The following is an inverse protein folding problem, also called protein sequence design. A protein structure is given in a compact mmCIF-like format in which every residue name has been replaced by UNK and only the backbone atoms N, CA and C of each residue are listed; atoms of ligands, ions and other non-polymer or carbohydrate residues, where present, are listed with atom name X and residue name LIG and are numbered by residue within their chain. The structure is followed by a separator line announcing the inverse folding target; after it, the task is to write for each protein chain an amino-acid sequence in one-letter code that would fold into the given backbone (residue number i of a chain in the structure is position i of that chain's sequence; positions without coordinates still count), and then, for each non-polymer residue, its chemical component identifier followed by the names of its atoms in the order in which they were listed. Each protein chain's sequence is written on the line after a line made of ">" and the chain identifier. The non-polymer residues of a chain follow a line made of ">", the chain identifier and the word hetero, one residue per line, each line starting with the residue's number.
data_IF_663839190886
#
_entry.id   IF_663839190886
#
_cell.length_a   1.000
_cell.length_b   1.000
_cell.length_c   1.000
_cell.angle_alpha   90.00
_cell.angle_beta   90.00
_cell.angle_gamma   90.00
#
_symmetry.space_group_name_H-M   'P 1'
#
loop_
_entity.id
_entity.type
_entity.pdbx_description
1 polymer ?
#
# COMPACT_ATOMS: atom_id res chain seq x y z
N UNK A 1 -31.25 72.86 -16.07
CA UNK A 1 -30.33 73.70 -15.03
C UNK A 1 -32.00 74.26 -15.21
N UNK A 2 -32.16 74.85 -13.86
CA UNK A 2 -31.29 75.85 -12.86
C UNK A 2 -31.88 74.98 -11.65
N UNK A 3 -31.57 74.27 -10.45
CA UNK A 3 -30.79 75.19 -9.42
C UNK A 3 -31.58 74.63 -8.18
N UNK A 4 -30.74 74.39 -7.59
CA UNK A 4 -31.41 74.22 -5.62
C UNK A 4 -32.44 74.13 -4.81
N UNK A 5 -32.20 73.47 -3.98
CA UNK A 5 -32.02 73.38 -2.42
C UNK A 5 -32.69 73.30 -1.05
N UNK A 6 -32.20 72.94 -0.21
CA UNK A 6 -32.81 72.60 1.35
C UNK A 6 -33.64 71.41 1.86
N UNK A 7 -32.41 70.89 2.42
CA UNK A 7 -32.66 70.85 3.67
C UNK A 7 -33.89 71.73 4.48
N UNK A 8 -34.75 71.08 5.51
CA UNK A 8 -34.95 71.25 6.89
C UNK A 8 -35.78 70.37 7.71
N UNK A 9 -35.34 70.10 8.83
CA UNK A 9 -35.68 69.30 9.65
C UNK A 9 -37.17 69.77 10.60
N UNK A 10 -37.90 68.76 11.21
CA UNK A 10 -38.80 68.99 11.87
C UNK A 10 -39.44 67.29 11.92
N UNK A 11 -40.13 66.87 13.07
CA UNK A 11 -39.74 66.94 14.52
C UNK A 11 -39.83 65.62 15.10
N UNK A 12 -38.88 65.65 16.39
CA UNK A 12 -38.97 64.65 17.48
C UNK A 12 -40.51 64.71 18.12
N UNK A 13 -41.25 63.73 19.43
CA UNK A 13 -40.67 62.49 19.79
C UNK A 13 -41.75 61.78 20.14
N UNK A 14 -41.52 60.13 20.76
CA UNK A 14 -42.45 59.44 21.88
C UNK A 14 -42.65 57.80 21.27
N UNK A 15 -42.19 57.03 21.96
CA UNK A 15 -41.61 56.80 23.05
C UNK A 15 -41.68 55.18 23.15
N UNK A 16 -40.95 54.28 24.10
CA UNK A 16 -41.22 53.25 24.62
C UNK A 16 -41.52 51.99 23.45
N UNK A 17 -40.75 50.91 23.25
CA UNK A 17 -40.69 49.76 24.32
C UNK A 17 -39.38 49.38 23.90
N UNK A 18 -38.38 49.09 25.00
CA UNK A 18 -37.36 47.73 25.15
C UNK A 18 -37.88 46.49 24.43
N UNK A 19 -36.82 45.88 24.04
CA UNK A 19 -36.41 44.57 23.83
C UNK A 19 -34.94 44.14 23.39
N UNK A 20 -34.42 44.36 23.73
CA UNK A 20 -32.54 43.89 23.77
C UNK A 20 -32.48 42.86 23.86
N UNK A 21 -32.24 41.98 22.22
CA UNK A 21 -31.88 40.51 22.81
C UNK A 21 -30.31 40.91 21.85
N UNK A 22 -29.37 40.59 22.96
CA UNK A 22 -28.20 40.80 23.06
C UNK A 22 -27.90 39.29 21.85
N UNK A 23 -27.27 39.43 20.81
CA UNK A 23 -26.84 38.68 19.89
C UNK A 23 -25.08 38.18 20.22
N UNK A 24 -25.18 37.11 20.84
CA UNK A 24 -24.05 36.49 21.30
C UNK A 24 -23.37 36.42 19.35
N UNK A 25 -22.27 37.47 19.05
CA UNK A 25 -21.58 36.84 17.89
C UNK A 25 -20.33 35.69 18.27
N UNK A 26 -20.70 34.10 17.82
CA UNK A 26 -20.17 33.45 17.95
C UNK A 26 -19.22 33.31 16.65
N UNK A 27 -17.90 33.50 16.88
CA UNK A 27 -17.10 33.86 16.07
C UNK A 27 -16.57 31.94 15.18
N UNK A 28 -17.35 31.68 14.42
CA UNK A 28 -16.95 30.54 13.72
C UNK A 28 -15.29 30.64 13.37
N UNK A 29 -14.74 29.59 13.94
CA UNK A 29 -12.99 29.45 13.75
C UNK A 29 -13.61 28.40 12.09
N UNK A 30 -12.72 28.81 11.45
CA UNK A 30 -12.95 28.24 10.40
C UNK A 30 -12.13 27.09 10.31
N UNK A 31 -12.77 25.71 10.11
CA UNK A 31 -12.09 24.52 10.36
C UNK A 31 -10.98 24.30 9.11
N UNK A 32 -10.43 23.85 9.24
CA UNK A 32 -9.44 23.44 8.47
C UNK A 32 -10.00 22.85 7.46
N UNK A 33 -9.77 23.22 6.15
CA UNK A 33 -9.99 22.07 4.69
C UNK A 33 -9.51 21.01 4.87
N UNK A 34 -10.05 20.04 4.67
CA UNK A 34 -9.73 18.72 4.65
C UNK A 34 -8.95 18.93 3.03
N UNK A 35 -7.62 18.67 3.45
CA UNK A 35 -7.27 18.69 1.90
C UNK A 35 -7.70 16.87 1.28
N UNK A 36 -8.01 17.47 -0.23
CA UNK A 36 -8.03 16.92 -1.00
C UNK A 36 -7.27 16.17 -0.83
N UNK A 37 -7.17 14.36 -1.11
CA UNK A 37 -6.59 13.61 -1.38
C UNK A 37 -5.56 13.64 -2.30
N UNK A 38 -4.43 13.39 -2.16
CA UNK A 38 -3.19 13.91 -3.53
C UNK A 38 -3.72 12.46 -4.51
N UNK A 39 -4.11 12.96 -5.51
CA UNK A 39 -4.54 11.21 -6.21
C UNK A 39 -3.27 10.78 -6.62
N UNK A 40 -2.98 9.35 -5.94
CA UNK A 40 -1.84 8.61 -6.29
C UNK A 40 -1.82 8.74 -7.38
N UNK A 41 -0.64 8.84 -8.22
CA UNK A 41 -0.40 8.58 -9.77
C UNK A 41 -0.53 7.13 -9.78
N UNK A 42 -1.15 6.82 -10.78
CA UNK A 42 -1.42 5.33 -10.90
C UNK A 42 -0.39 4.48 -11.07
N UNK A 43 -0.43 3.37 -10.41
CA UNK A 43 0.96 2.51 -9.91
C UNK A 43 0.76 1.61 -11.07
N UNK A 44 1.89 2.05 -11.60
CA UNK A 44 2.13 1.52 -12.98
C UNK A 44 2.53 -0.69 -12.78
N UNK A 45 1.46 -0.57 -13.43
CA UNK A 45 0.84 -1.86 -12.83
C UNK A 45 2.02 -3.11 -13.52
N UNK A 46 2.06 -4.48 -12.27
CA UNK A 46 3.81 -4.85 -12.82
C UNK A 46 3.71 -6.05 -13.73
N UNK A 47 2.13 -6.22 -13.95
CA UNK A 47 1.99 -7.05 -15.25
C UNK A 47 2.22 -8.46 -14.99
N UNK A 48 1.85 -8.75 -14.35
CA UNK A 48 1.86 -10.44 -13.98
C UNK A 48 1.28 -11.19 -14.72
N UNK A 49 0.53 -10.52 -15.50
CA UNK A 49 -0.52 -11.42 -16.21
C UNK A 49 -1.92 -12.20 -15.35
N UNK A 50 -1.85 -11.92 -13.87
CA UNK A 50 -2.71 -11.95 -12.89
C UNK A 50 -3.27 -11.32 -12.00
N UNK A 51 -4.44 -10.50 -12.50
CA UNK A 51 -5.31 -9.33 -12.05
C UNK A 51 -5.19 -9.33 -10.14
N UNK A 52 -5.43 -10.59 -9.97
CA UNK A 52 -4.87 -10.36 -8.37
C UNK A 52 -3.78 -10.15 -7.57
N UNK A 53 -2.53 -10.48 -8.16
CA UNK A 53 -1.71 -10.52 -8.21
C UNK A 53 -1.37 -8.80 -8.13
N UNK A 54 -1.92 -8.41 -9.47
CA UNK A 54 -1.27 -7.00 -9.94
C UNK A 54 -1.69 -6.20 -8.90
N UNK A 55 -3.05 -6.41 -8.47
CA UNK A 55 -3.83 -5.40 -7.42
C UNK A 55 -2.81 -5.53 -6.10
N UNK A 56 -2.31 -6.43 -5.88
CA UNK A 56 -1.74 -6.49 -4.56
C UNK A 56 -0.51 -5.98 -4.39
N UNK A 57 0.29 -5.81 -5.60
CA UNK A 57 1.89 -5.44 -5.67
C UNK A 57 1.51 -3.81 -5.84
N UNK A 58 0.46 -2.95 -6.76
CA UNK A 58 -0.39 -1.87 -5.91
C UNK A 58 -0.22 -1.09 -4.96
N UNK A 59 -1.03 -2.13 -4.30
CA UNK A 59 -1.49 -1.61 -2.70
C UNK A 59 0.12 -1.60 -1.82
N UNK A 60 1.24 -2.89 -2.10
CA UNK A 60 2.12 -3.35 -1.56
C UNK A 60 3.52 -1.92 -1.62
N UNK A 61 3.19 -1.55 -2.89
CA UNK A 61 3.60 -0.11 -3.82
C UNK A 61 3.25 0.81 -2.51
N UNK A 62 1.57 1.45 -2.68
CA UNK A 62 1.18 2.19 -1.78
C UNK A 62 2.44 2.07 -0.10
N UNK A 63 1.97 0.73 0.21
CA UNK A 63 2.43 0.67 1.38
C UNK A 63 4.04 0.83 1.88
N UNK A 64 5.01 0.61 0.83
CA UNK A 64 6.05 0.76 0.90
C UNK A 64 6.60 2.15 0.66
N UNK A 65 5.84 3.29 0.14
CA UNK A 65 5.87 4.65 0.07
C UNK A 65 5.85 5.03 1.80
N UNK A 66 4.77 4.61 2.28
CA UNK A 66 4.58 4.93 3.78
C UNK A 66 4.91 4.00 4.94
N UNK A 67 5.61 2.98 4.75
CA UNK A 67 6.52 2.22 5.73
C UNK A 67 8.01 1.38 5.08
N UNK A 68 8.82 2.19 4.28
CA UNK A 68 9.65 1.80 3.62
C UNK A 68 10.48 1.06 4.46
N UNK A 69 10.72 0.93 5.69
CA UNK A 69 11.76 0.03 6.35
C UNK A 69 10.72 -1.53 7.02
N UNK A 70 9.67 -1.17 6.75
CA UNK A 70 8.77 -2.44 6.97
C UNK A 70 8.53 -3.52 5.83
N UNK A 71 8.65 -2.86 4.71
CA UNK A 71 8.53 -3.11 3.81
C UNK A 71 10.05 -4.24 3.05
N UNK A 72 11.08 -3.04 3.48
CA UNK A 72 12.80 -3.96 3.05
C UNK A 72 12.58 -4.87 4.06
N UNK A 73 12.33 -4.83 5.39
CA UNK A 73 12.29 -6.04 6.68
C UNK A 73 11.79 -7.52 6.09
N UNK A 74 10.58 -7.07 5.67
CA UNK A 74 9.79 -7.86 5.72
C UNK A 74 10.39 -8.94 4.10
N UNK A 75 10.55 -8.00 3.13
CA UNK A 75 11.17 -9.04 1.60
C UNK A 75 12.84 -9.36 1.94
N UNK A 76 13.59 -8.62 2.71
CA UNK A 76 14.44 -9.10 3.47
C UNK A 76 14.66 -10.36 3.53
N UNK A 77 13.84 -10.37 5.12
CA UNK A 77 13.80 -11.81 5.44
C UNK A 77 12.98 -13.26 5.09
N UNK A 78 11.90 -12.89 4.26
CA UNK A 78 11.22 -13.90 3.77
C UNK A 78 11.67 -14.25 1.98
N UNK A 79 12.52 -13.58 1.76
CA UNK A 79 13.42 -13.79 0.38
C UNK A 79 14.75 -14.27 0.39
N UNK A 80 15.41 -14.42 1.60
CA UNK A 80 16.58 -14.39 2.10
C UNK A 80 17.65 -12.80 1.02
N UNK A 81 17.02 -12.40 1.20
CA UNK A 81 17.65 -11.29 0.03
C UNK A 81 18.71 -10.03 1.14
N UNK A 82 19.93 -9.90 0.52
CA UNK A 82 20.20 -8.48 1.88
C UNK A 82 19.48 -7.52 1.62
N UNK A 83 19.36 -7.18 3.25
CA UNK A 83 18.44 -5.77 3.61
C UNK A 83 18.87 -4.07 2.42
N UNK A 84 20.43 -3.89 2.57
CA UNK A 84 20.74 -3.49 1.58
C UNK A 84 20.72 -3.38 0.52
N UNK A 85 20.54 -4.53 -0.28
CA UNK A 85 20.74 -4.99 -1.77
C UNK A 85 18.74 -4.21 -1.90
N UNK A 86 17.55 -4.59 -0.77
CA UNK A 86 16.59 -4.23 -1.47
C UNK A 86 16.41 -2.46 -0.97
N UNK A 87 16.96 -2.04 0.11
CA UNK A 87 17.08 -0.63 0.32
C UNK A 87 17.80 0.16 -1.05
N UNK A 88 18.57 -0.65 -1.46
CA UNK A 88 19.49 -0.12 -2.88
C UNK A 88 18.24 0.31 -3.90
N UNK A 89 17.42 -0.71 -3.94
CA UNK A 89 16.27 -1.05 -5.57
C UNK A 89 15.48 -0.12 -5.26
N UNK A 90 15.06 0.43 -4.02
CA UNK A 90 13.66 1.35 -3.82
C UNK A 90 14.66 2.62 -4.29
N UNK A 91 16.07 3.26 -4.31
CA UNK A 91 16.55 4.15 -4.75
C UNK A 91 16.64 4.35 -6.22
N UNK A 92 16.45 2.83 -6.73
CA UNK A 92 16.54 2.86 -8.33
C UNK A 92 15.39 3.85 -9.06
N UNK A 93 16.04 4.17 -9.84
CA UNK A 93 14.44 4.86 -11.22
C UNK A 93 14.14 4.21 -11.85
N UNK A 94 12.82 3.41 -12.27
CA UNK A 94 11.95 2.73 -12.65
C UNK A 94 11.87 1.78 -12.11
N UNK A 95 12.44 1.25 -10.90
CA UNK A 95 12.24 0.09 -10.04
C UNK A 95 10.99 0.58 -9.08
N UNK A 96 9.83 0.14 -8.92
CA UNK A 96 8.31 0.47 -8.12
C UNK A 96 8.44 -0.60 -6.66
N UNK A 97 8.03 -0.32 -5.61
CA UNK A 97 8.44 -1.17 -4.36
C UNK A 97 7.71 -2.42 -5.11
N UNK A 98 6.24 -2.61 -5.78
CA UNK A 98 5.57 -3.78 -6.35
C UNK A 98 6.84 -4.55 -6.95
N UNK A 99 7.38 -4.17 -7.76
CA UNK A 99 8.19 -5.03 -8.77
C UNK A 99 9.28 -5.57 -8.20
N UNK A 100 9.85 -4.88 -7.10
CA UNK A 100 10.71 -5.53 -6.03
C UNK A 100 10.26 -6.41 -5.15
N UNK A 101 9.27 -6.50 -4.73
CA UNK A 101 8.53 -7.57 -3.93
C UNK A 101 8.38 -8.62 -5.09
N UNK A 102 7.83 -8.59 -6.05
CA UNK A 102 7.60 -10.15 -6.72
C UNK A 102 9.21 -9.95 -7.37
N UNK A 103 9.97 -9.41 -7.73
CA UNK A 103 11.56 -10.05 -8.18
C UNK A 103 12.14 -11.05 -7.50
N UNK A 104 11.89 -10.62 -6.05
CA UNK A 104 12.58 -11.24 -4.98
C UNK A 104 11.68 -12.38 -4.61
N UNK A 105 10.44 -12.25 -4.16
CA UNK A 105 9.15 -13.26 -4.20
C UNK A 105 9.12 -14.67 -4.90
N UNK A 106 8.93 -14.13 -6.44
CA UNK A 106 9.07 -14.99 -7.28
C UNK A 106 10.13 -15.47 -7.42
N UNK A 107 11.53 -15.39 -7.40
CA UNK A 107 12.95 -15.51 -7.59
C UNK A 107 12.92 -16.64 -6.45
N UNK A 108 12.60 -16.61 -4.81
CA UNK A 108 12.35 -17.70 -4.35
C UNK A 108 11.43 -18.23 -4.17
N UNK A 109 10.18 -18.39 -4.74
CA UNK A 109 9.43 -19.40 -5.22
C UNK A 109 10.03 -20.34 -6.15
N UNK A 110 10.62 -20.24 -7.06
CA UNK A 110 11.66 -20.82 -8.06
C UNK A 110 13.04 -21.58 -7.82
N UNK A 111 13.34 -20.94 -6.30
CA UNK A 111 14.74 -21.41 -6.43
C UNK A 111 16.00 -20.87 -6.67
N UNK A 112 15.59 -19.40 -7.71
CA UNK A 112 16.33 -18.38 -8.28
C UNK A 112 16.94 -17.48 -6.95
N UNK A 113 18.00 -17.11 -7.40
CA UNK A 113 18.48 -15.24 -6.43
C UNK A 113 17.31 -14.15 -7.16
N UNK A 114 17.21 -13.56 -5.90
CA UNK A 114 16.37 -11.93 -6.59
C UNK A 114 17.36 -11.18 -7.34
N UNK A 115 18.20 -11.52 -6.90
CA UNK A 115 19.52 -10.36 -8.25
C UNK A 115 19.25 -11.00 -9.53
N UNK A 116 19.05 -12.41 -9.85
CA UNK A 116 18.85 -13.22 -10.97
C UNK A 116 17.31 -12.14 -11.49
N UNK A 117 16.10 -12.52 -10.92
CA UNK A 117 14.72 -11.71 -11.49
C UNK A 117 15.25 -10.80 -11.69
N UNK A 118 15.96 -9.69 -10.64
CA UNK A 118 16.06 -8.28 -11.47
C UNK A 118 16.87 -8.24 -12.40
N UNK A 119 18.02 -9.01 -12.78
CA UNK A 119 18.07 -8.74 -13.90
C UNK A 119 17.65 -8.99 -14.93
N UNK A 120 17.09 -10.13 -15.02
CA UNK A 120 16.33 -10.41 -16.03
C UNK A 120 15.33 -9.58 -15.90
N UNK A 121 14.60 -8.83 -15.55
CA UNK A 121 13.85 -7.53 -15.44
C UNK A 121 14.36 -6.25 -16.12
N UNK A 122 15.57 -5.86 -15.63
CA UNK A 122 16.61 -4.86 -15.72
C UNK A 122 17.01 -4.85 -17.14
N UNK A 123 16.66 -6.17 -17.68
CA UNK A 123 17.58 -6.32 -19.40
C UNK A 123 16.31 -6.08 -20.22
N UNK A 124 15.06 -6.56 -19.89
CA UNK A 124 14.39 -6.76 -20.51
C UNK A 124 13.02 -6.98 -20.04
N UNK A 125 12.15 -5.58 -19.56
CA UNK A 125 10.49 -5.37 -18.66
C UNK A 125 9.14 -4.61 -19.85
N UNK A 126 9.45 -4.72 -20.90
CA UNK A 126 8.29 -3.87 -21.88
C UNK A 126 7.08 -4.85 -21.73
N UNK A 127 7.54 -6.25 -22.15
CA UNK A 127 5.59 -7.20 -21.87
C UNK A 127 5.30 -7.42 -20.25
N UNK A 128 6.12 -6.51 -19.32
CA UNK A 128 5.83 -6.53 -17.58
C UNK A 128 6.52 -7.76 -17.43
N UNK A 129 6.21 -8.24 -16.16
CA UNK A 129 6.10 -9.67 -15.41
C UNK A 129 6.20 -11.19 -15.83
N UNK A 130 5.09 -10.91 -17.05
CA UNK A 130 4.44 -11.94 -17.98
C UNK A 130 5.59 -12.33 -18.68
N UNK A 131 6.05 -11.22 -19.74
CA UNK A 131 7.22 -12.10 -20.34
C UNK A 131 8.89 -12.29 -19.98
N UNK A 132 9.11 -11.32 -18.57
CA UNK A 132 9.93 -11.49 -17.78
C UNK A 132 10.40 -12.94 -17.21
N UNK A 133 8.82 -13.69 -16.31
CA UNK A 133 9.29 -15.13 -15.95
C UNK A 133 8.95 -16.02 -17.37
N UNK A 134 8.83 -15.88 -18.28
CA UNK A 134 8.91 -17.21 -19.40
C UNK A 134 10.35 -17.16 -20.23
N UNK A 135 10.89 -15.92 -19.76
CA UNK A 135 12.22 -15.73 -19.77
C UNK A 135 13.46 -16.56 -19.31
N UNK A 136 12.79 -16.56 -17.61
CA UNK A 136 14.07 -17.09 -16.19
C UNK A 136 13.93 -18.62 -17.07
N UNK A 137 14.78 -18.84 -16.15
CA UNK A 137 15.48 -20.22 -16.63
C UNK A 137 14.69 -21.70 -15.80
N UNK A 138 13.64 -21.50 -15.10
CA UNK A 138 12.57 -21.98 -14.87
C UNK A 138 11.34 -21.58 -15.36
N UNK A 139 10.78 -22.38 -15.73
CA UNK A 139 9.48 -22.19 -16.66
C UNK A 139 8.30 -22.44 -15.56
N UNK A 140 7.31 -21.48 -15.02
CA UNK A 140 6.17 -21.06 -14.07
C UNK A 140 5.51 -22.40 -14.10
N UNK A 141 5.01 -22.72 -12.65
CA UNK A 141 4.12 -24.03 -12.58
C UNK A 141 3.24 -23.55 -12.22
N UNK A 142 1.75 -23.84 -11.53
CA UNK A 142 1.06 -23.96 -10.81
C UNK A 142 1.26 -24.15 -9.11
N UNK A 143 2.58 -24.81 -8.70
CA UNK A 143 2.99 -24.47 -7.24
C UNK A 143 3.43 -23.36 -7.05
N UNK A 144 4.66 -22.96 -8.21
CA UNK A 144 5.27 -21.49 -8.21
C UNK A 144 4.40 -20.11 -7.93
N UNK A 145 3.29 -19.92 -8.96
CA UNK A 145 2.14 -19.18 -8.74
C UNK A 145 1.53 -19.46 -7.42
N UNK A 146 1.27 -20.66 -6.59
CA UNK A 146 0.54 -20.92 -5.68
C UNK A 146 1.21 -20.09 -4.37
N UNK A 147 2.68 -20.53 -4.34
CA UNK A 147 3.46 -20.19 -3.49
C UNK A 147 3.76 -18.57 -3.19
N UNK A 148 4.11 -18.06 -4.28
CA UNK A 148 3.80 -16.57 -4.57
C UNK A 148 2.58 -15.65 -4.26
N UNK A 149 1.16 -16.14 -4.45
CA UNK A 149 0.56 -16.29 -3.44
C UNK A 149 -0.01 -16.18 -1.89
N UNK A 150 0.47 -17.60 -1.16
CA UNK A 150 0.98 -17.90 -0.12
C UNK A 150 1.81 -16.34 0.58
N UNK A 151 2.99 -16.24 -0.42
CA UNK A 151 3.69 -15.27 0.10
C UNK A 151 3.34 -14.00 0.40
N UNK A 152 2.19 -13.16 -0.55
CA UNK A 152 1.70 -11.97 -0.63
C UNK A 152 0.65 -11.70 0.70
N UNK A 153 0.01 -13.07 0.52
CA UNK A 153 -1.40 -13.21 2.14
C UNK A 153 -0.51 -12.96 3.42
N UNK A 154 0.67 -13.72 3.72
CA UNK A 154 1.39 -13.73 4.70
C UNK A 154 2.45 -12.41 4.87
N UNK A 155 2.30 -12.13 3.66
CA UNK A 155 3.05 -10.48 4.24
C UNK A 155 1.93 -9.22 4.62
N UNK A 156 0.88 -9.47 4.18
CA UNK A 156 -0.53 -8.92 4.53
C UNK A 156 -1.03 -8.88 5.62
N UNK A 157 -0.78 -10.57 6.47
CA UNK A 157 -1.10 -10.68 7.90
C UNK A 157 0.12 -10.18 8.76
N UNK A 158 1.16 -10.26 8.12
CA UNK A 158 2.30 -9.76 9.32
C UNK A 158 2.35 -8.14 9.47
N UNK A 159 2.31 -7.41 8.38
CA UNK A 159 1.61 -5.97 8.12
C UNK A 159 0.74 -5.53 9.13
N UNK A 160 -0.46 -6.33 9.45
CA UNK A 160 -2.07 -6.17 9.78
C UNK A 160 -2.39 -5.48 8.69
N UNK A 161 -2.22 -5.53 7.28
CA UNK A 161 -2.74 -5.18 5.93
C UNK A 161 -4.23 -6.18 5.87
N UNK A 162 -5.78 -5.26 5.51
CA UNK A 162 -6.62 -6.18 5.23
C UNK A 162 -6.11 -6.64 3.72
N UNK A 163 -6.44 -8.38 3.63
CA UNK A 163 -6.62 -8.40 2.16
C UNK A 163 -7.58 -9.81 1.83
N UNK A 164 -8.66 -9.39 1.00
CA UNK A 164 -9.04 -9.85 0.68
C UNK A 164 -8.90 -10.87 -0.57
N UNK A 165 -9.38 -11.89 -0.45
CA UNK A 165 -8.59 -13.48 -0.83
C UNK A 165 -9.93 -13.80 -1.80
N UNK A 166 -10.04 -14.80 -2.89
CA UNK A 166 -10.06 -14.98 -3.51
C UNK A 166 -10.82 -16.71 -3.12
N UNK A 167 -12.22 -17.36 -3.75
CA UNK A 167 -12.69 -18.42 -3.37
C UNK A 167 -11.34 -19.93 -2.83
N UNK A 168 -10.82 -19.86 -4.05
CA UNK A 168 -9.62 -20.82 -3.89
C UNK A 168 -8.18 -20.67 -2.69
N UNK A 169 -7.80 -19.62 -2.89
CA UNK A 169 -7.34 -18.98 -1.77
C UNK A 169 -7.83 -19.10 -0.20
N UNK A 170 -8.99 -18.55 0.02
CA UNK A 170 -9.88 -18.53 1.31
C UNK A 170 -9.87 -20.41 1.61
N UNK A 171 -10.29 -21.33 0.55
CA UNK A 171 -10.31 -23.06 0.76
C UNK A 171 -8.95 -23.25 1.33
N UNK A 172 -7.94 -22.42 1.10
CA UNK A 172 -6.34 -23.02 1.13
C UNK A 172 -5.72 -22.51 2.43
N UNK A 173 -5.94 -21.40 2.72
CA UNK A 173 -5.60 -20.76 3.58
C UNK A 173 -6.66 -20.28 5.11
N UNK A 174 -7.84 -20.81 4.72
CA UNK A 174 -8.97 -20.22 5.95
C UNK A 174 -8.99 -19.05 5.86
N UNK A 175 -9.63 -18.37 7.34
CA UNK A 175 -9.45 -16.86 8.18
C UNK A 175 -8.27 -16.75 8.59
N UNK A 176 -8.11 -15.39 8.61
CA UNK A 176 -7.10 -14.69 9.65
C UNK A 176 -6.73 -15.47 10.15
N UNK A 177 -7.75 -15.44 11.48
CA UNK A 177 -7.25 -16.45 12.59
C UNK A 177 -6.56 -17.60 12.71
N UNK A 178 -7.48 -18.24 11.58
CA UNK A 178 -6.32 -19.75 11.52
C UNK A 178 -5.59 -19.39 10.86
N UNK A 179 -5.05 -18.88 9.68
CA UNK A 179 -3.93 -17.96 9.63
C UNK A 179 -2.52 -17.80 10.47
N UNK A 180 -3.13 -16.80 11.16
CA UNK A 180 -1.82 -16.02 12.30
C UNK A 180 -1.70 -17.39 13.36
N UNK A 181 -2.79 -18.28 13.56
CA UNK A 181 -2.46 -19.90 14.88
C UNK A 181 -1.07 -20.52 14.03
N UNK A 182 -1.77 -20.86 12.76
CA UNK A 182 -0.47 -22.00 11.96
C UNK A 182 0.65 -21.11 11.62
N UNK A 183 0.76 -19.71 11.67
CA UNK A 183 1.93 -19.27 11.51
C UNK A 183 2.86 -19.15 13.17
N UNK A 184 1.90 -18.45 14.35
CA UNK A 184 2.85 -19.02 15.51
C UNK A 184 3.16 -20.25 15.99
N UNK A 185 2.42 -21.05 15.22
CA UNK A 185 2.58 -22.93 14.97
C UNK A 185 3.96 -23.15 14.40
N UNK A 186 4.26 -22.65 13.32
CA UNK A 186 5.12 -23.09 13.10
C UNK A 186 6.51 -22.41 13.38
N UNK A 187 6.15 -21.30 14.37
CA UNK A 187 7.05 -20.26 14.54
C UNK A 187 8.12 -21.09 15.90
N UNK A 188 6.58 -21.45 16.48
CA UNK A 188 7.03 -22.44 17.98
C UNK A 188 7.77 -24.01 17.79
N UNK A 189 7.18 -24.24 16.20
CA UNK A 189 8.24 -25.62 15.93
C UNK A 189 9.87 -25.26 15.19
N UNK A 190 9.86 -24.05 14.77
CA UNK A 190 11.03 -23.58 14.20
C UNK A 190 11.87 -23.69 15.60
N UNK A 191 11.64 -22.87 16.54
CA UNK A 191 12.30 -22.31 17.60
C UNK A 191 12.61 -24.07 18.32
N UNK A 192 11.94 -24.48 18.46
CA UNK A 192 11.70 -25.94 18.95
C UNK A 192 12.86 -26.72 18.26
N UNK A 193 12.80 -26.44 17.16
CA UNK A 193 13.86 -27.37 16.06
C UNK A 193 15.63 -26.97 16.42
N UNK A 194 15.49 -25.53 16.29
CA UNK A 194 16.62 -25.23 16.18
C UNK A 194 17.42 -25.23 17.84
N UNK A 195 16.10 -25.20 19.10
CA UNK A 195 17.15 -25.64 20.48
C UNK A 195 17.02 -27.15 20.22
N UNK A 196 16.49 -28.20 19.39
CA UNK A 196 16.98 -29.41 19.62
C UNK A 196 18.32 -29.61 18.39
N UNK A 197 18.96 -28.68 18.60
CA UNK A 197 19.98 -28.65 17.23
C UNK A 197 19.33 -29.30 16.37
N UNK A 198 18.59 -29.10 15.60
CA UNK A 198 18.24 -29.78 14.32
C UNK A 198 18.46 -28.62 13.13
#
# INVERSE_FOLDING_TARGET
>A
MPVLRSRRLRSLPLLAALLVPVLAAAQGVPAPAAGTPAEAAPAVMPGTGDAWVDQHLADMGSYAQRYPDSFIAEVARYTETPRGYVQALLQVHGWHAGDIYFACAWAHSVQLSCRDSVRAYTRDHHDGWEGVITRLSVAPDNAHLRALRHAIVASYDRWERPITLDALLRRQLGDRAQRLEAAREASEAADAAAQAGL
#
